data_IF_159618519946
#
_entry.id   IF_159618519946
#
_cell.length_a   1.000
_cell.length_b   1.000
_cell.length_c   1.000
_cell.angle_alpha   90.00
_cell.angle_beta   90.00
_cell.angle_gamma   90.00
#
_symmetry.space_group_name_H-M   'P 1'
#
loop_
_entity.id
_entity.type
_entity.pdbx_description
1 polymer ?
#
# COMPACT_ATOMS: atom_id res chain seq x y z
N UNK A 1 17.07 -6.85 2.81
CA UNK A 1 16.76 -7.69 3.84
C UNK A 1 15.95 -9.21 3.75
N UNK A 2 16.50 -10.60 3.81
CA UNK A 2 15.79 -11.42 3.63
C UNK A 2 14.72 -12.17 3.99
N UNK A 3 14.26 -11.41 5.16
CA UNK A 3 12.93 -11.43 6.30
C UNK A 3 11.55 -10.90 5.23
N UNK A 4 12.32 -9.69 5.23
CA UNK A 4 11.76 -8.55 3.82
C UNK A 4 11.05 -9.36 2.45
N UNK A 5 12.38 -10.08 2.13
CA UNK A 5 11.79 -10.53 0.63
C UNK A 5 11.15 -11.79 1.14
N UNK A 6 11.28 -12.76 1.72
CA UNK A 6 10.64 -13.59 2.16
C UNK A 6 9.09 -13.48 2.48
N UNK A 7 8.65 -11.95 2.95
CA UNK A 7 7.30 -11.95 3.28
C UNK A 7 6.60 -11.67 1.76
N UNK A 8 7.55 -10.84 1.04
CA UNK A 8 7.19 -10.36 -0.05
C UNK A 8 6.65 -11.71 -1.18
N UNK A 9 7.69 -12.81 -1.20
CA UNK A 9 7.82 -13.96 -1.69
C UNK A 9 6.38 -14.46 -1.37
N UNK A 10 6.37 -14.53 -0.13
CA UNK A 10 5.00 -15.28 0.30
C UNK A 10 3.50 -14.31 0.02
N UNK A 11 3.73 -13.47 -0.10
CA UNK A 11 1.86 -12.28 -0.12
C UNK A 11 2.34 -12.38 -1.68
N UNK A 12 3.15 -12.10 -2.81
CA UNK A 12 2.59 -12.37 -3.88
C UNK A 12 2.09 -13.31 -4.50
N UNK A 13 2.42 -14.64 -4.02
CA UNK A 13 2.66 -16.36 -4.50
C UNK A 13 0.61 -16.14 -3.71
N UNK A 14 0.64 -15.62 -2.71
CA UNK A 14 -0.48 -15.83 -2.04
C UNK A 14 -1.90 -14.91 -3.05
N UNK A 15 -1.37 -13.88 -3.45
CA UNK A 15 -2.00 -12.83 -4.17
C UNK A 15 -2.64 -13.56 -5.31
N UNK A 16 -1.38 -14.13 -6.06
CA UNK A 16 -0.98 -14.55 -7.47
C UNK A 16 -1.74 -14.01 -8.83
N UNK A 17 -2.13 -12.90 -8.41
CA UNK A 17 -2.20 -11.86 -9.66
C UNK A 17 -1.07 -12.05 -10.68
N UNK A 18 -1.08 -11.74 -12.01
CA UNK A 18 0.25 -11.37 -12.89
C UNK A 18 0.26 -10.34 -12.55
N UNK A 19 1.72 -10.10 -13.17
CA UNK A 19 2.02 -8.40 -13.32
C UNK A 19 1.65 -7.46 -11.94
N UNK A 20 1.75 -8.02 -10.95
CA UNK A 20 2.24 -7.23 -9.68
C UNK A 20 2.84 -7.89 -8.67
N UNK A 21 3.23 -6.48 -7.91
CA UNK A 21 4.32 -6.64 -7.61
C UNK A 21 4.57 -6.06 -5.76
N UNK A 22 5.12 -6.21 -4.74
CA UNK A 22 4.75 -5.64 -3.51
C UNK A 22 6.31 -5.58 -2.87
N UNK A 23 6.64 -4.35 -2.04
CA UNK A 23 7.31 -3.78 -1.12
C UNK A 23 7.49 -4.22 -0.06
N UNK A 24 8.02 -4.65 0.93
CA UNK A 24 8.06 -4.33 1.92
C UNK A 24 9.29 -3.90 2.18
N UNK A 25 9.12 -2.62 3.02
CA UNK A 25 10.07 -1.86 4.15
C UNK A 25 10.22 -1.41 5.01
N UNK A 26 11.16 -1.05 5.72
CA UNK A 26 11.59 -0.43 7.24
C UNK A 26 12.21 0.35 7.36
N UNK A 27 12.25 1.14 8.30
CA UNK A 27 13.34 2.02 8.72
C UNK A 27 13.09 3.46 7.73
N UNK A 28 12.20 3.38 6.82
CA UNK A 28 11.75 4.46 5.63
C UNK A 28 10.21 4.53 5.85
N UNK A 29 9.51 5.59 5.64
CA UNK A 29 8.19 5.75 4.72
C UNK A 29 8.28 5.59 3.25
N UNK A 30 6.37 4.94 3.31
CA UNK A 30 6.30 4.86 1.58
C UNK A 30 6.88 6.39 1.06
N UNK A 31 6.29 7.51 1.66
CA UNK A 31 6.54 9.18 1.00
C UNK A 31 8.17 9.00 0.59
N UNK A 32 9.05 8.39 1.14
CA UNK A 32 10.35 8.68 0.87
C UNK A 32 10.66 8.20 -0.05
N UNK A 33 9.83 7.36 -1.07
CA UNK A 33 10.51 6.25 -1.97
C UNK A 33 8.88 6.17 -3.51
N UNK A 34 7.88 6.42 -2.62
CA UNK A 34 7.04 6.06 -3.78
C UNK A 34 7.11 7.10 -5.04
N UNK A 35 7.30 7.98 -5.15
CA UNK A 35 7.81 9.26 -6.68
C UNK A 35 8.96 7.82 -7.23
N UNK A 36 9.73 8.27 -6.82
CA UNK A 36 10.96 6.50 -7.35
C UNK A 36 9.99 5.79 -8.44
N UNK A 37 9.65 5.20 -7.56
CA UNK A 37 8.76 3.79 -7.94
C UNK A 37 7.70 4.37 -8.86
N UNK A 38 6.40 5.15 -8.74
CA UNK A 38 6.20 5.22 -10.04
C UNK A 38 7.00 6.17 -11.30
N UNK A 39 7.96 6.96 -10.82
CA UNK A 39 8.65 6.82 -12.28
C UNK A 39 9.74 5.83 -13.47
N UNK A 40 9.19 4.45 -12.32
CA UNK A 40 9.55 3.00 -12.91
C UNK A 40 8.63 3.15 -14.18
N UNK A 41 9.59 3.06 -15.73
CA UNK A 41 8.89 2.79 -16.68
C UNK A 41 8.00 1.50 -16.68
N UNK A 42 8.31 0.53 -16.27
CA UNK A 42 7.41 -0.65 -15.83
C UNK A 42 6.15 -0.41 -15.05
N UNK A 43 5.76 0.38 -14.23
CA UNK A 43 5.12 0.79 -13.09
C UNK A 43 3.59 1.16 -13.70
N UNK A 44 3.04 0.62 -13.78
CA UNK A 44 1.51 0.66 -14.36
C UNK A 44 0.75 1.69 -13.37
N UNK A 45 0.68 0.88 -12.43
CA UNK A 45 0.12 1.77 -11.02
C UNK A 45 0.35 1.09 -9.63
N UNK A 46 -0.42 2.28 -8.80
CA UNK A 46 0.43 1.64 -7.23
C UNK A 46 -1.15 1.44 -6.48
N UNK A 47 -1.77 0.23 -6.23
CA UNK A 47 -2.40 0.02 -5.31
C UNK A 47 -2.89 0.92 -4.01
N UNK A 48 -1.74 0.59 -2.98
CA UNK A 48 -1.83 0.99 -1.77
C UNK A 48 -0.23 1.05 -1.26
N UNK A 49 -0.11 2.02 -0.27
CA UNK A 49 1.40 2.09 0.06
C UNK A 49 0.98 2.92 1.37
N UNK A 50 1.12 1.92 2.55
CA UNK A 50 0.67 1.92 3.59
C UNK A 50 1.58 0.76 4.88
N UNK A 51 1.03 1.48 6.20
CA UNK A 51 1.33 0.70 7.52
C UNK A 51 0.28 -0.03 7.83
N UNK A 52 -0.68 0.23 7.87
CA UNK A 52 -2.23 -0.44 7.97
C UNK A 52 -2.25 -2.02 7.68
N UNK A 53 -2.83 -2.51 8.40
CA UNK A 53 -3.84 -3.59 8.59
C UNK A 53 -4.71 -3.29 7.02
N UNK A 54 -4.22 -4.49 6.35
CA UNK A 54 -4.56 -4.19 4.87
C UNK A 54 -5.18 -6.32 4.15
N UNK A 55 -6.16 -5.74 3.47
CA UNK A 55 -6.70 -6.79 2.24
C UNK A 55 -6.91 -6.37 1.03
N UNK A 56 -6.49 -7.03 0.09
CA UNK A 56 -6.57 -7.03 -1.16
C UNK A 56 -7.41 -7.73 -1.65
N UNK A 57 -8.64 -7.21 -2.76
CA UNK A 57 -9.80 -7.50 -3.30
C UNK A 57 -9.56 -8.48 -4.53
N UNK A 58 -9.54 -9.93 -4.73
CA UNK A 58 -9.21 -10.71 -5.61
C UNK A 58 -10.44 -11.42 -6.18
N UNK A 59 -9.80 -10.95 -7.42
CA UNK A 59 -11.11 -11.31 -8.40
C UNK A 59 -10.49 -12.86 -9.18
N UNK A 60 -11.24 -13.95 -9.21
CA UNK A 60 -10.99 -15.03 -9.99
C UNK A 60 -11.47 -15.61 -11.13
N UNK A 61 -11.26 -15.62 -12.14
CA UNK A 61 -11.91 -16.42 -13.37
C UNK A 61 -10.97 -17.27 -14.24
N UNK A 62 -11.84 -18.15 -14.66
CA UNK A 62 -11.32 -19.18 -16.00
C UNK A 62 -10.41 -18.07 -17.56
N UNK A 63 -9.61 -18.36 -17.55
CA UNK A 63 -8.57 -17.84 -18.71
C UNK A 63 -8.43 -18.92 -19.84
N UNK A 64 -9.62 -18.63 -20.33
CA UNK A 64 -9.11 -20.56 -21.47
C UNK A 64 -9.32 -21.73 -20.04
N UNK A 65 -8.47 -22.56 -20.59
CA UNK A 65 -8.39 -23.79 -19.60
C UNK A 65 -7.59 -23.59 -18.45
N UNK A 66 -7.12 -22.10 -17.97
CA UNK A 66 -6.50 -22.08 -17.03
C UNK A 66 -7.03 -21.10 -15.75
N UNK A 67 -6.35 -20.59 -14.40
CA UNK A 67 -7.02 -19.57 -13.63
C UNK A 67 -6.14 -18.30 -13.54
N UNK A 68 -6.82 -17.60 -13.78
CA UNK A 68 -5.64 -15.90 -13.71
C UNK A 68 -6.80 -15.50 -12.44
N UNK A 69 -6.13 -14.11 -12.01
CA UNK A 69 -6.48 -13.63 -10.82
C UNK A 69 -6.21 -12.54 -10.93
N UNK A 70 -6.83 -11.40 -10.91
CA UNK A 70 -7.04 -9.60 -10.81
C UNK A 70 -7.16 -9.01 -9.34
N UNK A 71 -6.23 -7.70 -9.20
CA UNK A 71 -6.73 -7.21 -8.14
C UNK A 71 -7.77 -6.22 -8.39
N UNK A 72 -8.84 -6.03 -8.06
CA UNK A 72 -10.41 -5.34 -8.49
C UNK A 72 -9.79 -4.19 -7.38
N UNK A 73 -8.82 -3.89 -5.72
CA UNK A 73 -9.29 -3.22 -5.31
C UNK A 73 -8.28 -3.49 -3.97
N UNK A 74 -7.57 -2.18 -2.87
CA UNK A 74 -7.61 -2.63 -1.70
C UNK A 74 -8.61 -2.15 -0.15
N UNK A 75 -8.36 -2.58 0.91
CA UNK A 75 -8.78 -2.48 1.99
C UNK A 75 -7.83 -1.89 2.63
N UNK A 76 -7.57 -0.75 2.99
CA UNK A 76 -6.83 0.13 3.93
C UNK A 76 -7.01 0.28 4.81
N UNK A 77 -6.96 -0.05 5.88
CA UNK A 77 -7.02 0.40 7.34
C UNK A 77 -8.94 0.19 8.03
N UNK A 78 -9.42 1.26 8.50
CA UNK A 78 -10.59 0.66 8.67
C UNK A 78 -10.89 2.09 8.00
N UNK A 79 -12.87 2.33 8.49
CA UNK A 79 -13.83 3.25 8.04
C UNK A 79 -13.79 4.07 8.72
N UNK A 80 -14.30 5.42 8.28
CA UNK A 80 -14.05 6.62 9.24
C UNK A 80 -14.93 6.38 10.40
N UNK A 81 -14.62 7.43 11.67
CA UNK A 81 -15.45 7.43 12.58
C UNK A 81 -16.04 8.77 12.85
N UNK A 82 -16.02 9.38 11.80
CA UNK A 82 -16.26 11.11 12.21
C UNK A 82 -15.69 12.15 11.28
N UNK A 83 -16.35 12.93 11.61
CA UNK A 83 -14.98 14.21 10.88
C UNK A 83 -14.42 14.91 12.05
N UNK A 84 -13.52 15.36 11.71
CA UNK A 84 -12.38 16.44 12.16
C UNK A 84 -12.89 17.95 12.73
N UNK A 85 -13.39 17.95 14.15
CA UNK A 85 -13.27 19.23 14.64
C UNK A 85 -11.98 20.39 14.43
N UNK A 86 -12.32 21.62 15.13
CA UNK A 86 -11.03 22.39 15.20
C UNK A 86 -10.36 21.76 16.36
N UNK A 87 -10.15 20.88 16.93
CA UNK A 87 -8.94 20.95 17.97
C UNK A 87 -8.29 19.69 17.27
N UNK A 88 -9.11 19.09 16.39
CA UNK A 88 -8.43 17.55 15.70
C UNK A 88 -7.36 18.22 14.58
N UNK A 89 -7.96 19.45 13.98
CA UNK A 89 -7.36 19.90 12.98
C UNK A 89 -5.96 21.03 13.38
N UNK A 90 -6.00 21.36 15.02
CA UNK A 90 -4.86 21.72 15.57
C UNK A 90 -3.92 21.04 15.68
N UNK A 91 -4.43 20.29 16.43
CA UNK A 91 -3.71 18.43 16.74
C UNK A 91 -2.64 18.38 15.45
N UNK A 92 -3.36 17.61 14.44
CA UNK A 92 -2.30 16.94 13.29
C UNK A 92 -1.87 18.18 12.51
N UNK A 93 -2.16 19.60 12.54
CA UNK A 93 -0.92 20.72 12.09
C UNK A 93 0.40 20.82 13.05
N UNK A 94 0.20 20.81 14.62
CA UNK A 94 1.02 20.74 15.18
C UNK A 94 2.06 19.81 15.24
N UNK A 95 1.32 18.32 15.37
CA UNK A 95 2.18 17.19 14.97
C UNK A 95 3.10 16.88 13.67
N UNK A 96 2.13 17.50 12.73
CA UNK A 96 3.74 17.70 11.17
C UNK A 96 4.82 18.68 11.73
N UNK A 97 4.58 19.80 12.42
CA UNK A 97 5.58 20.61 12.63
C UNK A 97 6.62 20.19 13.51
N UNK A 98 5.93 19.21 14.91
CA UNK A 98 6.56 18.68 15.84
C UNK A 98 7.66 17.60 15.63
N UNK A 99 7.50 16.82 14.38
CA UNK A 99 7.90 15.96 13.58
C UNK A 99 8.76 16.61 12.29
N UNK A 100 8.80 17.83 12.35
CA UNK A 100 9.51 18.83 11.51
C UNK A 100 9.09 18.18 10.04
N UNK A 101 8.10 17.95 9.87
CA UNK A 101 7.86 17.99 7.93
C UNK A 101 6.66 19.02 7.67
N UNK A 102 6.48 19.82 8.54
CA UNK A 102 6.12 21.28 8.27
C UNK A 102 6.94 22.17 8.61
N UNK A 103 7.23 23.55 8.05
CA UNK A 103 7.80 24.87 9.15
C UNK A 103 6.60 25.55 9.42
#
# INVERSE_FOLDING_TARGET
DETMKKLAEKNAKNIGAGHSFIVFMKDCFPLNVLNAIKNIPEVCFIYCATANPTKLVIAESKLGNETGRGILGVIDGFIPKGIENKEDIAWRKKFLRDIKYKL
#
